data_IF_009088364678
#
_entry.id   IF_009088364678
#
_cell.length_a   1.000
_cell.length_b   1.000
_cell.length_c   1.000
_cell.angle_alpha   90.00
_cell.angle_beta   90.00
_cell.angle_gamma   90.00
#
_symmetry.space_group_name_H-M   'P 1'
#
loop_
_entity.id
_entity.type
_entity.pdbx_description
1 polymer ?
#
# COMPACT_ATOMS: atom_id res chain seq x y z
N UNK A 1 23.24 -9.45 -31.04
CA UNK A 1 22.63 -9.99 -29.74
C UNK A 1 21.53 -9.22 -29.14
N UNK A 2 21.07 -8.79 -29.70
CA UNK A 2 19.84 -7.72 -28.46
C UNK A 2 18.48 -8.32 -29.50
N UNK A 3 18.46 -9.26 -30.18
CA UNK A 3 17.15 -9.64 -31.00
C UNK A 3 16.06 -10.89 -29.87
N UNK A 4 15.84 -10.71 -28.67
CA UNK A 4 15.29 -11.45 -27.86
C UNK A 4 14.11 -10.81 -26.76
N UNK A 5 14.65 -9.29 -26.72
CA UNK A 5 13.14 -8.62 -26.15
C UNK A 5 11.58 -8.31 -27.23
N UNK A 6 11.33 -9.93 -26.69
CA UNK A 6 9.65 -9.98 -27.13
C UNK A 6 9.11 -8.98 -26.37
N UNK A 7 8.40 -8.65 -26.29
CA UNK A 7 7.74 -7.24 -25.89
C UNK A 7 6.64 -7.87 -24.42
N UNK A 8 6.51 -9.33 -24.22
CA UNK A 8 5.95 -10.21 -23.75
C UNK A 8 6.56 -11.56 -22.80
N UNK A 9 8.28 -11.47 -22.90
CA UNK A 9 8.83 -12.02 -21.99
C UNK A 9 8.96 -11.42 -20.30
N UNK A 10 8.40 -12.40 -19.96
CA UNK A 10 8.06 -12.42 -18.45
C UNK A 10 9.46 -11.94 -17.41
N UNK A 11 10.72 -11.55 -17.89
CA UNK A 11 11.94 -11.48 -18.14
C UNK A 11 12.73 -9.87 -18.03
N UNK A 12 11.91 -9.61 -19.24
CA UNK A 12 12.06 -8.52 -19.54
C UNK A 12 10.76 -7.54 -19.18
N UNK A 13 10.07 -7.30 -18.82
CA UNK A 13 9.23 -6.49 -17.83
C UNK A 13 9.30 -7.01 -16.52
N UNK A 14 10.07 -7.90 -15.78
CA UNK A 14 10.49 -7.75 -14.48
C UNK A 14 11.89 -7.01 -14.16
N UNK A 15 12.73 -7.07 -15.84
CA UNK A 15 13.60 -6.18 -15.66
C UNK A 15 13.30 -4.48 -15.79
N UNK A 16 12.44 -4.28 -16.88
CA UNK A 16 12.05 -2.90 -16.64
C UNK A 16 11.39 -2.36 -15.26
N UNK A 17 10.53 -3.41 -14.99
CA UNK A 17 9.96 -2.68 -13.50
C UNK A 17 10.48 -2.78 -12.35
N UNK A 18 11.69 -3.51 -12.36
CA UNK A 18 12.78 -3.78 -11.26
C UNK A 18 13.93 -2.15 -11.76
N UNK A 19 13.97 -2.21 -12.70
CA UNK A 19 14.79 -0.58 -13.08
C UNK A 19 13.61 0.25 -12.93
N UNK A 20 12.60 0.64 -13.03
CA UNK A 20 11.61 1.80 -13.12
C UNK A 20 11.53 1.73 -11.74
N UNK A 21 11.36 0.72 -11.01
CA UNK A 21 11.19 1.26 -9.12
C UNK A 21 12.25 1.79 -8.66
N UNK A 22 13.68 0.77 -9.17
CA UNK A 22 15.16 1.28 -8.47
C UNK A 22 15.69 2.73 -8.94
N UNK A 23 15.17 3.28 -10.02
CA UNK A 23 15.30 5.07 -10.30
C UNK A 23 14.60 5.77 -9.70
N UNK A 24 13.29 6.07 -8.86
CA UNK A 24 12.47 6.35 -8.57
C UNK A 24 13.40 6.64 -7.23
N UNK A 25 13.69 5.31 -6.34
CA UNK A 25 14.37 5.30 -5.41
C UNK A 25 16.00 6.21 -5.32
N UNK A 26 16.30 6.00 -6.69
CA UNK A 26 17.47 6.80 -7.02
C UNK A 26 17.70 7.91 -6.76
N UNK A 27 16.62 8.46 -7.68
CA UNK A 27 15.89 10.06 -7.31
C UNK A 27 15.40 10.18 -6.32
N UNK A 28 14.88 9.90 -5.22
CA UNK A 28 14.55 10.14 -4.13
C UNK A 28 15.39 10.54 -3.33
N UNK A 29 16.75 9.98 -3.17
CA UNK A 29 18.08 9.46 -2.55
C UNK A 29 19.47 10.73 -2.82
N UNK A 30 19.19 10.68 -4.29
CA UNK A 30 19.99 12.01 -4.77
C UNK A 30 19.57 13.33 -4.40
N UNK A 31 18.14 13.63 -4.41
CA UNK A 31 17.46 14.60 -3.73
C UNK A 31 17.54 15.23 -2.35
N UNK A 32 17.56 13.99 -1.62
CA UNK A 32 17.28 13.85 0.00
C UNK A 32 18.71 14.20 0.42
N UNK A 33 19.58 14.34 -0.31
CA UNK A 33 20.73 15.53 0.15
C UNK A 33 21.12 16.67 -0.18
N UNK A 34 20.04 17.38 -0.63
CA UNK A 34 20.06 18.84 -0.81
C UNK A 34 18.42 19.24 -0.42
N UNK A 35 17.79 18.75 0.01
CA UNK A 35 16.18 19.41 0.60
C UNK A 35 16.67 19.64 2.24
N UNK A 36 16.93 20.63 2.55
CA UNK A 36 16.77 21.17 3.94
C UNK A 36 15.17 20.33 4.53
N UNK A 37 15.32 19.54 5.02
CA UNK A 37 13.88 18.86 5.62
C UNK A 37 13.11 19.90 6.62
N UNK A 38 13.60 20.89 7.22
CA UNK A 38 12.71 21.71 7.98
C UNK A 38 11.76 22.66 7.59
N UNK A 39 11.67 22.35 6.42
CA UNK A 39 10.83 23.68 5.23
C UNK A 39 9.46 23.35 5.74
N UNK A 40 8.66 24.04 5.81
CA UNK A 40 7.40 23.62 6.54
C UNK A 40 5.93 23.40 4.78
N UNK A 41 6.96 23.10 3.98
CA UNK A 41 6.43 23.32 2.37
C UNK A 41 6.45 21.99 2.17
N UNK A 42 7.97 21.17 2.58
CA UNK A 42 7.86 19.68 2.73
C UNK A 42 7.20 19.00 3.65
N UNK A 43 6.79 19.38 4.53
CA UNK A 43 5.88 18.80 5.55
C UNK A 43 4.07 18.93 5.13
N UNK A 44 4.15 20.02 4.28
CA UNK A 44 2.45 19.55 3.33
C UNK A 44 2.93 18.73 2.53
N UNK A 45 4.05 18.54 1.48
CA UNK A 45 3.93 17.86 0.51
C UNK A 45 3.68 16.10 1.19
N UNK A 46 4.49 16.11 2.61
CA UNK A 46 4.56 14.86 2.77
C UNK A 46 3.41 14.60 3.63
N UNK A 47 2.40 15.11 3.97
CA UNK A 47 1.18 15.08 4.58
C UNK A 47 0.38 14.97 3.13
N UNK A 48 0.00 15.83 1.97
CA UNK A 48 -0.55 15.54 1.09
C UNK A 48 -0.28 14.10 -0.16
N UNK A 49 1.17 14.37 0.19
CA UNK A 49 1.53 12.47 -0.40
C UNK A 49 0.43 11.12 0.45
N UNK A 50 0.75 10.82 1.60
CA UNK A 50 0.56 10.07 2.68
C UNK A 50 -1.24 10.44 2.38
N UNK A 51 -1.79 11.37 2.41
CA UNK A 51 -3.29 11.67 2.05
C UNK A 51 -4.01 10.94 1.02
N UNK A 52 -3.20 11.15 -0.37
CA UNK A 52 -3.70 10.37 -1.16
C UNK A 52 -3.25 9.02 -1.51
N UNK A 53 -2.65 8.41 -0.52
CA UNK A 53 -2.24 6.89 -0.37
C UNK A 53 -3.32 6.34 0.41
N UNK A 54 -3.72 6.90 1.75
CA UNK A 54 -4.69 6.52 2.40
C UNK A 54 -6.07 6.62 1.78
N UNK A 55 -6.28 7.48 1.21
CA UNK A 55 -7.62 8.19 0.09
C UNK A 55 -7.82 6.80 -0.74
N UNK A 56 -6.70 6.38 -1.59
CA UNK A 56 -6.45 5.60 -2.56
C UNK A 56 -6.71 3.74 -1.78
N UNK A 57 -6.56 3.93 -0.35
CA UNK A 57 -6.74 2.63 -0.29
C UNK A 57 -7.76 2.51 0.80
N UNK A 58 -8.52 3.53 1.22
CA UNK A 58 -10.35 3.77 1.48
C UNK A 58 -10.75 3.32 -0.03
N UNK A 59 -10.03 3.76 -0.69
CA UNK A 59 -11.31 3.22 -2.26
C UNK A 59 -11.15 1.92 -2.39
N UNK A 60 -10.12 1.42 -1.98
CA UNK A 60 -9.64 0.27 -3.03
C UNK A 60 -10.40 -1.04 -1.91
N UNK A 61 -10.80 -0.73 -0.61
CA UNK A 61 -11.56 -1.48 0.44
C UNK A 61 -12.76 -0.66 0.48
N UNK A 62 -13.41 0.17 0.08
CA UNK A 62 -14.60 0.38 0.22
C UNK A 62 -15.32 0.16 -1.06
N UNK A 63 -14.86 -0.10 -2.36
CA UNK A 63 -15.03 -0.26 -3.82
C UNK A 63 -13.47 -1.53 -4.61
N UNK A 64 -13.90 -2.50 -3.58
CA UNK A 64 -13.53 -3.54 -4.43
C UNK A 64 -14.08 -3.89 -5.32
N UNK A 65 -12.96 -3.51 -6.73
CA UNK A 65 -13.80 -4.01 -8.39
C UNK A 65 -13.98 -5.25 -8.55
N UNK A 66 -14.30 -5.97 -7.78
CA UNK A 66 -14.63 -8.01 -7.61
C UNK A 66 -15.86 -7.65 -8.34
N UNK A 67 -16.43 -8.81 -9.33
CA UNK A 67 -17.41 -9.05 -10.13
C UNK A 67 -18.89 -9.80 -9.25
N UNK A 68 -18.55 -9.39 -8.07
CA UNK A 68 -19.47 -9.92 -7.28
C UNK A 68 -20.67 -8.74 -7.57
N UNK A 69 -22.05 -8.61 -7.71
CA UNK A 69 -22.97 -7.41 -7.74
C UNK A 69 -24.34 -8.00 -6.70
N UNK A 70 -23.59 -9.13 -5.25
CA UNK A 70 -24.72 -9.91 -4.71
C UNK A 70 -24.81 -9.53 -3.53
N UNK A 71 -23.81 -8.70 -2.65
CA UNK A 71 -24.08 -8.34 -1.21
C UNK A 71 -24.53 -6.97 -0.78
N UNK A 72 -25.50 -7.03 -0.18
CA UNK A 72 -26.03 -5.96 0.46
C UNK A 72 -25.29 -4.40 1.07
N UNK A 73 -25.67 -3.70 0.25
CA UNK A 73 -24.73 -2.23 0.80
C UNK A 73 -24.66 -1.92 2.48
N UNK A 74 -25.70 -2.48 3.11
CA UNK A 74 -25.54 -2.34 4.72
C UNK A 74 -23.71 -2.93 5.47
N UNK A 75 -23.59 -4.46 5.08
CA UNK A 75 -22.70 -5.03 4.98
C UNK A 75 -21.53 -4.07 4.95
N UNK A 76 -21.31 -3.07 3.87
CA UNK A 76 -20.05 -2.53 3.44
C UNK A 76 -19.99 -1.95 4.35
N UNK A 77 -20.75 -0.68 4.81
CA UNK A 77 -21.15 0.56 5.91
C UNK A 77 -20.29 0.13 6.68
N UNK A 78 -20.48 -0.74 7.38
CA UNK A 78 -20.17 -1.53 8.68
C UNK A 78 -18.64 -2.23 8.44
N UNK A 79 -18.72 -2.88 7.44
CA UNK A 79 -17.18 -2.98 7.00
C UNK A 79 -15.97 -2.17 7.15
N UNK A 80 -16.58 -0.68 6.62
CA UNK A 80 -16.23 0.05 6.14
C UNK A 80 -15.50 0.83 8.07
N UNK A 81 -16.86 1.17 8.78
CA UNK A 81 -16.74 1.30 10.25
C UNK A 81 -15.67 0.84 10.83
N UNK A 82 -15.29 -0.52 10.69
CA UNK A 82 -15.14 -1.36 11.73
C UNK A 82 -13.48 -1.11 11.04
N UNK A 83 -13.19 -1.20 10.20
CA UNK A 83 -11.81 -1.38 8.85
C UNK A 83 -11.57 0.51 9.76
N UNK A 84 -12.24 1.35 10.10
CA UNK A 84 -11.82 2.94 10.42
C UNK A 84 -11.55 2.91 11.45
N UNK A 85 -12.00 2.34 12.68
CA UNK A 85 -11.95 1.87 13.71
C UNK A 85 -10.79 1.52 13.93
N UNK A 86 -10.53 0.28 13.74
CA UNK A 86 -8.93 -0.40 13.41
C UNK A 86 -7.68 0.29 13.34
N UNK A 87 -8.01 1.21 12.51
CA UNK A 87 -6.86 1.86 11.89
C UNK A 87 -6.90 3.43 12.91
N UNK A 88 -7.70 3.60 13.29
CA UNK A 88 -7.59 5.01 14.42
C UNK A 88 -7.05 4.25 15.65
N UNK A 89 -6.75 2.77 16.09
CA UNK A 89 -6.74 2.88 16.90
C UNK A 89 -4.90 2.35 16.93
N UNK A 90 -4.47 1.66 15.81
CA UNK A 90 -3.27 1.31 15.46
C UNK A 90 -2.12 2.43 15.24
N UNK A 91 -2.34 3.48 16.39
CA UNK A 91 -1.29 4.88 16.33
C UNK A 91 -0.35 4.58 16.46
N UNK A 92 1.03 4.82 15.86
CA UNK A 92 2.21 5.41 16.03
C UNK A 92 3.24 4.40 16.29
N UNK A 93 3.65 2.90 15.72
CA UNK A 93 4.28 1.91 15.53
C UNK A 93 4.48 0.95 14.47
N UNK A 94 4.75 1.22 13.36
CA UNK A 94 4.56 0.68 11.99
C UNK A 94 4.78 -0.93 12.41
N UNK A 95 6.04 -1.21 13.38
CA UNK A 95 6.89 -2.68 13.45
C UNK A 95 5.99 -3.33 14.32
N UNK A 96 5.21 -2.87 15.31
CA UNK A 96 4.40 -3.31 16.12
C UNK A 96 2.35 -3.71 15.71
N UNK A 97 1.94 -2.87 14.65
CA UNK A 97 1.13 -2.99 13.47
C UNK A 97 1.40 -4.18 13.07
N UNK A 98 2.26 -4.21 12.19
CA UNK A 98 2.48 -5.37 10.77
C UNK A 98 3.02 -6.78 11.81
N UNK A 99 3.24 -6.78 13.49
CA UNK A 99 3.85 -8.12 13.72
C UNK A 99 2.26 -8.28 14.37
N UNK A 100 1.53 -7.42 14.89
CA UNK A 100 -0.05 -7.85 15.35
C UNK A 100 -0.91 -8.22 14.15
N UNK A 101 -0.61 -7.70 13.26
CA UNK A 101 -1.46 -7.96 12.12
C UNK A 101 -1.20 -9.47 11.48
N UNK A 102 0.25 -10.14 11.15
CA UNK A 102 0.61 -11.36 11.22
C UNK A 102 0.24 -12.26 12.23
N UNK A 103 0.32 -12.12 13.20
CA UNK A 103 -0.30 -12.52 14.20
C UNK A 103 -1.50 -13.30 14.59
N UNK A 104 -2.08 -12.27 14.57
CA UNK A 104 -3.29 -12.17 14.41
C UNK A 104 -4.26 -13.61 13.17
N UNK A 105 -3.86 -13.12 12.12
CA UNK A 105 -4.05 -13.98 10.86
C UNK A 105 -3.35 -14.94 10.94
N UNK A 106 -2.41 -15.83 11.67
CA UNK A 106 -1.69 -17.10 12.07
C UNK A 106 -2.39 -17.29 12.78
N UNK A 107 -3.06 -16.59 14.23
CA UNK A 107 -4.19 -17.66 14.70
C UNK A 107 -5.08 -18.00 14.31
N UNK A 108 -5.67 -17.18 13.87
CA UNK A 108 -7.16 -17.42 12.85
C UNK A 108 -7.07 -18.30 11.85
N UNK A 109 -6.20 -18.08 11.24
CA UNK A 109 -6.00 -19.73 10.09
C UNK A 109 -5.59 -20.80 10.96
N UNK A 110 -5.31 -20.56 11.80
CA UNK A 110 -4.88 -22.62 13.00
C UNK A 110 -6.09 -22.79 13.68
N UNK A 111 -6.62 -21.37 13.74
CA UNK A 111 -8.18 -22.17 14.15
C UNK A 111 -8.86 -22.27 13.38
N UNK A 112 -8.95 -22.17 12.16
CA UNK A 112 -10.08 -22.13 10.71
C UNK A 112 -9.30 -23.50 10.33
N UNK A 113 -8.32 -24.50 10.06
CA UNK A 113 -7.55 -25.45 9.84
C UNK A 113 -8.03 -26.24 10.80
N UNK A 114 -8.36 -26.42 11.88
CA UNK A 114 -8.70 -27.47 13.04
C UNK A 114 -10.38 -27.83 13.30
#
# INVERSE_FOLDING_TARGET
MIDVISPNDPLFLLGVAFAAASLTRLVGVAISGQVEADTQIFHWFACVGQAIVGGLMVRAVLFPSTLLNDTLMLDRILAVSFALAMFFFFGRRLLTSSLAGVVTLAILCVWRDL
#
